data_IF_534697672606
#
_entry.id   IF_534697672606
#
_cell.length_a   1.000
_cell.length_b   1.000
_cell.length_c   1.000
_cell.angle_alpha   90.00
_cell.angle_beta   90.00
_cell.angle_gamma   90.00
#
_symmetry.space_group_name_H-M   'P 1'
#
loop_
_entity.id
_entity.type
_entity.pdbx_description
1 polymer ?
#
# COMPACT_ATOMS: atom_id res chain seq x y z
N UNK A 1 17.15 -11.38 8.03
CA UNK A 1 17.66 -11.56 7.22
C UNK A 1 16.69 -12.53 6.20
N UNK A 2 16.75 -13.50 6.65
CA UNK A 2 15.57 -14.63 5.94
C UNK A 2 14.07 -14.64 5.07
N UNK A 3 13.56 -13.70 6.29
CA UNK A 3 12.00 -13.39 6.38
C UNK A 3 11.91 -12.26 5.16
N UNK A 4 12.89 -11.71 5.01
CA UNK A 4 12.56 -10.42 3.82
C UNK A 4 12.91 -11.26 2.59
N UNK A 5 13.48 -12.17 2.46
CA UNK A 5 13.78 -13.16 1.07
C UNK A 5 12.65 -13.87 0.97
N UNK A 6 11.93 -14.22 2.21
CA UNK A 6 10.79 -15.64 1.95
C UNK A 6 9.46 -14.50 1.19
N UNK A 7 9.28 -13.18 2.02
CA UNK A 7 8.08 -12.66 1.55
C UNK A 7 8.35 -11.98 0.02
N UNK A 8 9.32 -11.59 -0.61
CA UNK A 8 9.78 -11.37 -2.02
C UNK A 8 9.49 -12.44 -2.36
N UNK A 9 10.00 -13.81 -2.33
CA UNK A 9 10.03 -14.99 -3.01
C UNK A 9 8.62 -15.01 -2.96
N UNK A 10 8.00 -15.29 -2.03
CA UNK A 10 6.35 -15.66 -2.04
C UNK A 10 5.73 -14.58 -2.64
N UNK A 11 6.08 -13.43 -2.93
CA UNK A 11 5.44 -12.52 -4.06
C UNK A 11 5.79 -13.03 -5.37
N UNK A 12 6.65 -13.09 -5.97
CA UNK A 12 7.37 -14.00 -6.71
C UNK A 12 6.54 -15.18 -7.35
N UNK A 13 6.47 -16.43 -6.54
CA UNK A 13 5.59 -17.37 -6.32
C UNK A 13 3.93 -17.00 -6.97
N UNK A 14 3.15 -16.25 -6.25
CA UNK A 14 1.83 -15.79 -6.24
C UNK A 14 2.05 -15.11 -7.40
N UNK A 15 2.37 -14.12 -8.41
CA UNK A 15 2.44 -13.94 -9.14
C UNK A 15 2.65 -14.66 -10.71
N UNK A 16 4.11 -15.58 -10.32
CA UNK A 16 3.61 -17.14 -11.53
C UNK A 16 2.37 -18.05 -11.17
N UNK A 17 2.09 -17.85 -10.07
CA UNK A 17 1.08 -18.79 -9.91
C UNK A 17 -0.38 -18.05 -10.55
N UNK A 18 -0.41 -16.74 -10.33
CA UNK A 18 -1.71 -16.41 -10.40
C UNK A 18 -2.31 -16.48 -12.16
N UNK A 19 -1.42 -17.04 -12.98
CA UNK A 19 -1.80 -17.49 -14.06
C UNK A 19 -1.95 -19.03 -14.53
N UNK A 20 -1.81 -19.78 -13.27
CA UNK A 20 -2.87 -20.85 -13.28
C UNK A 20 -3.71 -21.45 -12.37
N UNK A 21 -3.35 -20.32 -11.41
CA UNK A 21 -4.51 -19.91 -10.22
C UNK A 21 -5.93 -19.79 -10.32
N UNK A 22 -6.76 -20.32 -9.35
CA UNK A 22 -8.29 -20.02 -8.98
C UNK A 22 -8.56 -19.17 -7.85
N UNK A 23 -7.72 -18.39 -7.44
CA UNK A 23 -7.99 -17.40 -6.06
C UNK A 23 -8.34 -16.03 -7.11
N UNK A 24 -9.94 -15.85 -7.07
CA UNK A 24 -10.31 -14.46 -7.26
C UNK A 24 -9.47 -12.95 -6.98
N UNK A 25 -9.38 -13.26 -5.42
CA UNK A 25 -8.17 -12.45 -5.18
C UNK A 25 -7.12 -12.82 -3.96
N UNK A 26 -6.04 -11.87 -4.18
CA UNK A 26 -5.02 -12.29 -3.16
C UNK A 26 -5.00 -11.21 -2.13
N UNK A 27 -4.54 -11.24 -1.06
CA UNK A 27 -4.31 -10.99 0.03
C UNK A 27 -3.08 -10.42 0.16
N UNK A 28 -1.96 -9.62 0.38
CA UNK A 28 -0.73 -9.92 0.79
C UNK A 28 -0.52 -8.42 1.91
N UNK A 29 0.26 -9.41 2.93
CA UNK A 29 0.24 -8.34 4.57
C UNK A 29 1.77 -7.72 4.37
N UNK A 30 1.88 -6.64 4.79
CA UNK A 30 3.49 -6.54 4.47
C UNK A 30 4.72 -6.99 3.87
N UNK A 31 4.20 -7.06 2.80
CA UNK A 31 5.51 -7.35 1.90
C UNK A 31 6.39 -6.68 1.78
N UNK A 32 6.42 -5.10 1.89
CA UNK A 32 7.22 -4.20 2.25
C UNK A 32 7.96 -3.98 3.18
N UNK A 33 7.80 -4.83 4.30
CA UNK A 33 8.45 -4.30 5.68
C UNK A 33 9.92 -4.34 5.51
N UNK A 34 10.37 -3.13 5.69
CA UNK A 34 12.16 -3.14 5.61
C UNK A 34 13.30 -2.71 4.61
N UNK A 35 11.79 -2.53 3.38
CA UNK A 35 12.38 -2.16 2.25
C UNK A 35 12.53 -1.19 1.50
N UNK A 36 14.17 -0.21 1.25
CA UNK A 36 14.05 1.03 0.51
C UNK A 36 13.16 1.14 -0.24
N UNK A 37 12.65 2.55 -0.97
CA UNK A 37 11.69 3.34 -1.76
C UNK A 37 11.62 2.91 -2.87
N UNK A 38 12.95 2.55 -3.71
CA UNK A 38 13.37 1.59 -4.84
C UNK A 38 12.63 0.48 -5.36
N UNK A 39 12.89 -0.27 -3.97
CA UNK A 39 11.96 -1.95 -3.79
C UNK A 39 10.85 -1.53 -3.24
N UNK A 40 10.05 -0.68 -2.83
CA UNK A 40 9.04 -1.33 -2.64
C UNK A 40 8.20 -0.10 -3.36
N UNK A 41 8.72 0.87 -4.89
CA UNK A 41 8.00 0.70 -5.59
C UNK A 41 7.93 -0.14 -7.16
N UNK A 42 9.09 -1.20 -6.67
CA UNK A 42 8.99 -1.95 -7.60
C UNK A 42 7.94 -3.22 -7.58
N UNK A 43 7.73 -3.29 -6.29
CA UNK A 43 6.62 -4.45 -5.53
C UNK A 43 5.43 -3.65 -5.64
N UNK A 44 5.25 -2.51 -5.46
CA UNK A 44 4.09 -2.03 -6.17
C UNK A 44 3.59 -1.72 -7.85
N UNK A 45 4.80 -1.70 -8.74
CA UNK A 45 4.49 -1.98 -10.24
C UNK A 45 4.15 -3.41 -10.45
N UNK A 46 4.40 -4.28 -9.61
CA UNK A 46 3.93 -5.70 -9.75
C UNK A 46 2.77 -6.00 -9.33
N UNK A 47 2.42 -5.45 -7.95
CA UNK A 47 1.39 -5.68 -7.69
C UNK A 47 -0.07 -5.02 -8.58
N UNK A 48 0.22 -3.68 -8.97
CA UNK A 48 -0.28 -3.31 -10.21
C UNK A 48 -0.59 -3.77 -11.39
N UNK A 49 0.33 -4.75 -11.61
CA UNK A 49 0.15 -5.25 -13.07
C UNK A 49 -0.52 -7.01 -12.58
N UNK A 50 -0.34 -7.35 -11.09
CA UNK A 50 -0.96 -8.45 -10.94
C UNK A 50 -2.67 -7.96 -10.52
N UNK A 51 -2.90 -6.91 -10.08
CA UNK A 51 -4.14 -6.36 -10.20
C UNK A 51 -5.07 -6.13 -11.58
N UNK A 52 -4.47 -6.24 -12.88
CA UNK A 52 -5.10 -6.58 -14.28
C UNK A 52 -5.74 -7.85 -14.65
N UNK A 53 -5.37 -8.83 -13.57
CA UNK A 53 -6.13 -10.24 -13.59
C UNK A 53 -6.79 -10.80 -12.56
N UNK A 54 -6.28 -10.48 -11.54
CA UNK A 54 -7.31 -10.68 -10.42
C UNK A 54 -7.34 -9.20 -9.45
N UNK A 55 -8.29 -9.64 -8.28
CA UNK A 55 -8.26 -9.19 -7.13
C UNK A 55 -7.53 -8.69 -5.69
N UNK A 56 -6.34 -7.66 -6.00
CA UNK A 56 -5.42 -7.95 -5.11
C UNK A 56 -5.10 -6.54 -4.03
N UNK A 57 -5.64 -7.33 -2.72
CA UNK A 57 -5.83 -6.04 -1.42
C UNK A 57 -4.07 -6.27 -0.90
N UNK A 58 -3.11 -5.31 -0.81
CA UNK A 58 -2.23 -5.20 0.04
C UNK A 58 -2.24 -4.33 1.11
N UNK A 59 -1.80 -4.71 2.38
CA UNK A 59 -1.54 -4.10 4.43
C UNK A 59 -0.03 -3.15 3.44
N UNK A 60 0.01 -1.77 3.64
CA UNK A 60 1.07 -1.33 3.19
C UNK A 60 1.45 -0.29 4.60
N UNK A 61 2.74 -0.22 3.90
CA UNK A 61 2.99 1.68 5.34
C UNK A 61 4.00 2.16 4.21
N UNK A 62 4.64 1.63 2.68
CA UNK A 62 5.19 2.14 1.83
C UNK A 62 4.27 2.86 0.95
N UNK A 63 4.40 4.17 0.69
CA UNK A 63 3.84 5.05 -0.53
C UNK A 63 3.99 4.88 -1.41
N UNK A 64 4.76 4.38 -1.86
CA UNK A 64 5.52 3.92 -3.57
C UNK A 64 4.14 2.67 -3.46
N UNK A 65 4.13 1.99 -2.82
CA UNK A 65 2.65 0.98 -2.75
C UNK A 65 1.53 1.37 -3.07
N UNK A 66 1.48 2.28 -2.18
CA UNK A 66 -0.27 2.77 -1.55
C UNK A 66 -0.17 3.69 -2.94
N UNK A 67 0.67 4.06 -3.19
CA UNK A 67 0.57 5.10 -4.88
C UNK A 67 -0.20 4.12 -5.92
N UNK A 68 0.29 3.42 -5.88
CA UNK A 68 -0.01 2.52 -7.41
C UNK A 68 -1.41 1.63 -6.99
N UNK A 69 -2.22 1.94 -5.93
CA UNK A 69 -3.53 0.87 -5.92
C UNK A 69 -4.39 2.02 -7.22
N UNK A 70 -5.34 0.93 -7.48
CA UNK A 70 -6.90 2.11 -7.60
C UNK A 70 -7.83 2.32 -6.75
N UNK A 71 -7.63 1.44 -5.64
CA UNK A 71 -8.62 2.04 -4.56
C UNK A 71 -7.38 2.26 -3.09
N UNK A 72 -8.04 3.51 -2.19
CA UNK A 72 -7.01 3.07 -1.01
C UNK A 72 -7.60 3.21 -0.16
N UNK A 73 -7.38 2.18 0.87
CA UNK A 73 -8.42 2.46 2.01
C UNK A 73 -7.46 2.78 3.49
N UNK A 74 -8.17 3.35 4.08
CA UNK A 74 -7.27 4.24 5.25
C UNK A 74 -7.75 3.23 6.74
N UNK A 75 -7.52 2.63 7.75
CA UNK A 75 -7.54 2.18 8.71
C UNK A 75 -6.94 3.16 9.92
N UNK A 76 -8.02 3.26 10.28
CA UNK A 76 -7.89 3.93 11.78
C UNK A 76 -8.32 3.32 12.92
N UNK A 77 -8.00 3.49 14.12
CA UNK A 77 -8.05 3.80 15.91
C UNK A 77 -8.65 4.62 15.87
N UNK A 78 -10.06 4.90 16.70
CA UNK A 78 -10.84 5.56 17.63
C UNK A 78 -10.66 5.35 18.85
N UNK A 79 -9.84 6.02 20.07
CA UNK A 79 -10.47 5.96 21.33
C UNK A 79 -12.27 6.15 21.58
N UNK A 80 -12.58 5.35 22.02
CA UNK A 80 -13.94 4.90 22.60
C UNK A 80 -14.33 5.19 23.53
N UNK A 81 -15.08 6.00 25.17
CA UNK A 81 -15.66 5.88 26.34
C UNK A 81 -14.29 6.31 26.94
N UNK A 82 -13.71 7.47 26.81
CA UNK A 82 -12.34 7.68 27.87
C UNK A 82 -11.23 7.03 27.60
N UNK A 83 -11.38 6.09 26.27
CA UNK A 83 -9.79 5.36 25.94
C UNK A 83 -10.22 3.92 26.43
N UNK A 84 -11.40 3.60 27.14
CA UNK A 84 -11.48 2.14 27.53
C UNK A 84 -11.96 0.90 26.56
N UNK A 85 -12.46 1.76 25.10
CA UNK A 85 -12.87 0.65 24.09
C UNK A 85 -12.25 1.60 23.04
N UNK A 86 -11.60 0.43 21.84
CA UNK A 86 -11.15 0.93 20.91
C UNK A 86 -11.59 0.25 19.45
N UNK A 87 -12.38 1.40 19.00
CA UNK A 87 -12.86 1.06 17.48
C UNK A 87 -11.69 0.93 16.24
N UNK A 88 -12.29 0.38 15.13
CA UNK A 88 -11.48 0.35 14.03
C UNK A 88 -12.22 0.68 13.31
N UNK A 89 -11.98 1.99 12.29
CA UNK A 89 -13.19 2.17 11.25
C UNK A 89 -11.99 2.13 9.69
N UNK A 90 -12.53 1.58 8.73
CA UNK A 90 -12.11 1.50 7.49
C UNK A 90 -12.54 2.56 6.28
N UNK A 91 -12.10 3.39 5.91
CA UNK A 91 -12.39 5.04 4.98
C UNK A 91 -12.04 4.47 3.48
N UNK A 92 -12.46 4.19 2.87
CA UNK A 92 -12.22 4.75 1.41
C UNK A 92 -12.21 6.22 1.02
N UNK A 93 -10.79 6.27 0.33
CA UNK A 93 -10.07 7.82 0.88
C UNK A 93 -10.28 8.14 -0.85
N UNK A 94 -11.03 9.78 -1.19
CA UNK A 94 -11.55 10.29 -2.47
C UNK A 94 -10.09 10.85 -2.72
N UNK A 95 -9.93 11.55 -3.86
CA UNK A 95 -8.51 11.75 -4.40
C UNK A 95 -7.29 13.06 -3.81
N UNK A 96 -8.53 13.74 -3.39
CA UNK A 96 -7.62 14.68 -2.01
C UNK A 96 -7.23 14.41 -1.01
N UNK A 97 -7.98 13.61 -0.49
CA UNK A 97 -7.71 12.40 1.41
C UNK A 97 -6.22 11.89 0.85
N UNK A 98 -6.39 10.66 -0.26
CA UNK A 98 -5.65 10.55 -0.78
C UNK A 98 -4.48 11.00 -0.69
N UNK A 99 -4.06 12.08 -1.35
CA UNK A 99 -2.99 12.56 -1.34
C UNK A 99 -2.52 13.25 0.06
N UNK A 100 -3.26 13.74 0.67
CA UNK A 100 -2.83 13.79 1.91
C UNK A 100 -2.56 12.73 2.51
N UNK A 101 -2.75 12.05 2.53
CA UNK A 101 -2.64 10.44 3.20
C UNK A 101 -1.08 9.78 2.27
N UNK A 102 -0.91 9.59 1.39
CA UNK A 102 0.50 9.65 1.14
C UNK A 102 1.11 10.63 1.13
N UNK A 103 1.54 11.79 1.62
CA UNK A 103 2.21 12.91 2.12
C UNK A 103 2.51 12.22 3.38
N UNK A 104 1.55 11.70 4.29
CA UNK A 104 1.75 12.08 5.87
C UNK A 104 2.11 10.78 5.73
N UNK A 105 2.37 9.45 4.73
CA UNK A 105 3.35 8.34 4.94
C UNK A 105 4.58 8.80 4.45
N UNK A 106 4.99 9.96 4.26
CA UNK A 106 6.27 10.59 3.54
C UNK A 106 7.07 11.08 4.62
N UNK A 107 6.05 11.77 5.24
CA UNK A 107 6.76 12.88 6.48
C UNK A 107 6.06 12.33 7.95
N UNK A 108 5.60 11.48 7.88
CA UNK A 108 5.56 11.23 9.17
C UNK A 108 4.15 12.31 9.95
N UNK A 109 4.88 12.44 11.28
CA UNK A 109 4.06 13.66 12.04
C UNK A 109 3.37 14.87 11.20
N UNK A 110 3.94 15.56 10.26
CA UNK A 110 3.88 17.10 9.65
C UNK A 110 4.09 16.68 8.41
N UNK A 111 2.93 17.34 7.67
CA UNK A 111 3.01 17.15 6.44
C UNK A 111 3.26 17.98 6.05
N UNK A 112 4.50 18.46 5.49
CA UNK A 112 4.85 19.87 4.79
C UNK A 112 4.96 19.44 2.66
N UNK A 113 4.58 20.83 2.29
CA UNK A 113 4.65 21.60 1.20
C UNK A 113 5.72 20.37 0.20
N UNK A 114 6.72 20.04 0.30
CA UNK A 114 7.44 19.05 -0.41
C UNK A 114 6.97 17.84 -0.18
N UNK A 115 6.01 17.11 1.18
CA UNK A 115 5.94 15.75 0.96
C UNK A 115 4.62 16.03 0.38
N UNK A 116 3.96 17.27 0.31
CA UNK A 116 2.40 16.54 -0.74
C UNK A 116 2.91 16.71 -2.09
N UNK A 117 4.18 17.41 -2.53
CA UNK A 117 4.63 17.42 -3.63
C UNK A 117 5.16 16.34 -4.28
N UNK A 118 5.58 15.79 -3.55
CA UNK A 118 6.44 14.11 -3.30
C UNK A 118 5.44 13.49 -3.50
N UNK A 119 4.43 13.75 -2.94
CA UNK A 119 2.86 12.64 -2.96
C UNK A 119 2.06 12.98 -4.23
N UNK A 120 2.30 13.58 -4.90
CA UNK A 120 1.60 14.20 -5.78
C UNK A 120 2.29 13.50 -7.15
N UNK A 121 3.91 13.81 -7.03
CA UNK A 121 4.85 12.92 -8.06
C UNK A 121 4.54 11.54 -8.32
N UNK A 122 4.19 10.69 -6.64
CA UNK A 122 4.05 9.40 -6.77
C UNK A 122 2.70 8.93 -7.46
N UNK A 123 2.02 9.70 -7.27
CA UNK A 123 0.68 9.76 -7.66
C UNK A 123 0.15 9.77 -9.35
N UNK A 124 0.96 10.59 -9.83
CA UNK A 124 1.02 10.91 -11.43
C UNK A 124 2.04 9.53 -11.54
N UNK A 125 3.15 9.29 -11.42
CA UNK A 125 3.80 7.96 -11.91
C UNK A 125 3.13 6.63 -11.72
N UNK A 126 2.28 6.03 -10.61
CA UNK A 126 1.29 5.63 -10.83
C UNK A 126 0.32 5.15 -11.99
N UNK A 127 0.17 6.35 -12.61
CA UNK A 127 -1.32 6.40 -13.53
C UNK A 127 -0.53 6.29 -14.88
N UNK A 128 0.58 7.04 -15.16
CA UNK A 128 1.42 7.12 -16.23
C UNK A 128 1.91 5.12 -16.75
#
# INVERSE_FOLDING_TARGET
MLFRSLSRFLLALKVVLSDRGSAPTLVFDEIDTGVGGAVADAIGGRLARLASKVQVMAVTHAPQVAARADQHLLISKDALDKGKRVATRVNALAADHRREEIARMLAGAEITAEARAAAERLLKAATA
#
